data_IF_044053386980
#
_entry.id   IF_044053386980
#
_cell.length_a   1.000
_cell.length_b   1.000
_cell.length_c   1.000
_cell.angle_alpha   90.00
_cell.angle_beta   90.00
_cell.angle_gamma   90.00
#
_symmetry.space_group_name_H-M   'P 1'
#
loop_
_entity.id
_entity.type
_entity.pdbx_description
1 polymer ?
#
# COMPACT_ATOMS: atom_id res chain seq x y z
N UNK A 1 26.98 6.60 6.95
CA UNK A 1 26.85 7.11 8.43
C UNK A 1 27.17 8.33 8.72
N UNK A 2 26.93 9.36 7.51
CA UNK A 2 26.53 11.05 7.78
C UNK A 2 25.41 11.24 8.16
N UNK A 3 24.56 10.62 7.77
CA UNK A 3 22.96 10.88 8.14
C UNK A 3 22.38 10.43 9.46
N UNK A 4 23.32 9.40 10.16
CA UNK A 4 22.91 9.74 11.78
C UNK A 4 23.61 10.89 12.63
N UNK A 5 25.06 11.17 11.98
CA UNK A 5 25.53 12.40 12.75
C UNK A 5 24.73 13.69 13.18
N UNK A 6 24.13 13.80 11.47
CA UNK A 6 23.06 15.17 11.09
C UNK A 6 21.89 14.99 12.39
N UNK A 7 21.53 13.60 12.45
CA UNK A 7 20.53 13.56 13.04
C UNK A 7 20.74 13.82 15.22
N UNK A 8 21.89 13.31 15.12
CA UNK A 8 22.10 13.61 16.51
C UNK A 8 23.03 14.93 16.80
N UNK A 9 22.89 15.98 15.62
CA UNK A 9 23.67 17.06 16.31
C UNK A 9 22.01 17.66 16.22
N UNK A 10 20.96 18.11 14.95
CA UNK A 10 20.00 18.47 15.43
C UNK A 10 19.04 18.65 16.59
N UNK A 11 19.46 17.08 17.63
CA UNK A 11 18.62 17.12 18.94
C UNK A 11 19.69 17.95 19.80
N UNK A 12 21.03 17.83 19.63
CA UNK A 12 21.81 18.90 20.48
C UNK A 12 21.49 19.88 20.96
N UNK A 13 21.07 20.81 19.51
CA UNK A 13 20.25 21.69 19.52
C UNK A 13 19.14 23.00 20.40
N UNK A 14 18.16 21.69 20.08
CA UNK A 14 16.97 21.73 20.75
C UNK A 14 16.99 21.91 22.83
N UNK A 15 18.21 21.04 23.19
CA UNK A 15 18.11 21.08 24.50
C UNK A 15 19.05 21.67 25.17
N UNK A 16 19.20 22.76 25.00
CA UNK A 16 20.46 23.72 25.92
C UNK A 16 19.80 23.63 27.15
N UNK A 17 20.99 22.65 28.76
CA UNK A 17 21.17 23.01 29.84
C UNK A 17 21.75 21.68 30.70
N UNK A 18 22.72 21.29 31.44
CA UNK A 18 23.19 20.17 31.57
C UNK A 18 22.66 19.29 32.90
N UNK A 19 23.32 18.12 32.36
CA UNK A 19 23.37 17.08 33.35
C UNK A 19 22.91 16.93 34.36
N UNK A 20 21.96 15.95 34.73
CA UNK A 20 21.93 14.88 36.34
C UNK A 20 22.04 13.58 35.40
N UNK A 21 23.11 12.75 35.82
CA UNK A 21 23.11 11.03 35.55
C UNK A 21 22.38 10.58 36.60
N UNK A 22 21.43 9.68 36.02
CA UNK A 22 20.57 8.79 37.11
C UNK A 22 19.82 8.68 35.92
N UNK A 23 19.44 8.02 35.10
CA UNK A 23 18.27 7.25 34.61
C UNK A 23 18.64 6.08 33.18
N UNK A 24 17.88 5.15 34.71
CA UNK A 24 18.11 3.84 33.88
C UNK A 24 17.60 3.79 32.40
N UNK A 25 19.00 2.85 31.78
CA UNK A 25 18.53 2.66 30.27
C UNK A 25 17.20 1.29 30.20
N UNK A 26 16.33 1.91 29.99
CA UNK A 26 15.46 1.27 29.61
C UNK A 26 15.92 0.78 28.29
N UNK A 27 15.43 -0.56 28.12
CA UNK A 27 16.05 -1.39 27.38
C UNK A 27 14.69 -0.94 26.27
N UNK A 28 15.12 -0.24 25.28
CA UNK A 28 14.29 -0.22 24.01
C UNK A 28 13.60 -1.36 23.91
N UNK A 29 12.71 -2.02 23.72
CA UNK A 29 12.08 -2.99 23.48
C UNK A 29 11.75 -2.89 21.86
N UNK A 30 12.68 -3.04 21.20
CA UNK A 30 13.08 -3.53 19.75
C UNK A 30 11.23 -3.44 19.23
N UNK A 31 10.99 -2.73 18.31
CA UNK A 31 9.93 -2.89 17.31
C UNK A 31 9.67 -4.00 17.06
N UNK A 32 8.89 -5.20 17.23
CA UNK A 32 8.75 -6.32 15.91
C UNK A 32 8.78 -5.82 15.15
N UNK A 33 10.02 -6.86 14.15
CA UNK A 33 10.15 -6.81 12.89
C UNK A 33 9.07 -7.55 12.01
N UNK A 34 8.08 -6.75 10.50
CA UNK A 34 7.51 -7.59 10.35
C UNK A 34 7.89 -7.70 8.44
N UNK A 35 7.36 -8.83 7.62
CA UNK A 35 8.25 -8.70 6.34
C UNK A 35 7.04 -7.86 5.80
N UNK A 36 5.63 -7.36 5.95
CA UNK A 36 5.11 -6.74 4.83
C UNK A 36 3.79 -5.77 5.63
N UNK A 37 3.80 -4.60 5.38
CA UNK A 37 2.24 -4.13 6.06
C UNK A 37 1.98 -3.77 4.81
N UNK A 38 0.07 -4.07 4.48
CA UNK A 38 -0.70 -3.99 3.26
C UNK A 38 -1.55 -2.98 3.89
N UNK A 39 -1.66 -2.17 2.81
CA UNK A 39 -2.73 -1.25 3.64
C UNK A 39 -3.93 -1.19 2.29
N UNK A 40 -5.44 -1.54 2.34
CA UNK A 40 -6.36 -1.56 1.32
C UNK A 40 -6.91 -0.46 1.84
N UNK A 41 -6.62 0.22 0.48
CA UNK A 41 -7.33 1.43 0.36
C UNK A 41 -8.90 1.52 -0.11
N UNK A 42 -9.55 1.99 0.90
CA UNK A 42 -10.99 1.96 0.91
C UNK A 42 -11.56 3.30 1.27
N UNK A 43 -13.08 3.47 0.85
CA UNK A 43 -13.63 4.54 0.98
C UNK A 43 -14.83 4.27 1.78
N UNK A 44 -15.94 5.47 2.37
CA UNK A 44 -17.26 4.98 3.51
C UNK A 44 -18.48 4.31 2.63
N UNK A 45 -18.36 4.79 1.16
CA UNK A 45 -19.01 3.89 0.46
C UNK A 45 -18.87 2.25 0.16
N UNK A 46 -17.60 2.52 0.52
CA UNK A 46 -17.16 0.60 0.04
C UNK A 46 -17.44 -0.73 0.57
N UNK A 47 -18.50 0.08 1.59
CA UNK A 47 -19.01 -1.18 2.90
C UNK A 47 -18.90 -2.70 2.17
N UNK A 48 -19.75 -2.71 0.92
CA UNK A 48 -19.75 -4.22 0.91
C UNK A 48 -18.15 -4.59 0.03
N UNK A 49 -17.66 -3.79 -0.63
CA UNK A 49 -16.34 -4.20 -1.40
C UNK A 49 -15.95 -4.64 0.04
N UNK A 50 -14.97 -4.51 1.78
CA UNK A 50 -14.47 -4.47 2.53
C UNK A 50 -15.24 -5.91 2.91
N UNK A 51 -16.31 -6.16 3.08
CA UNK A 51 -17.10 -7.40 3.35
C UNK A 51 -16.73 -8.47 2.34
N UNK A 52 -16.79 -8.24 0.90
CA UNK A 52 -16.31 -9.23 0.31
C UNK A 52 -14.92 -9.98 0.00
N UNK A 53 -13.98 -8.85 0.19
CA UNK A 53 -12.61 -8.75 0.49
C UNK A 53 -12.10 -9.57 2.08
N UNK A 54 -12.78 -9.60 2.77
CA UNK A 54 -12.69 -10.48 4.58
C UNK A 54 -13.53 -11.51 4.05
N UNK A 55 -14.44 -11.60 3.68
CA UNK A 55 -14.83 -13.11 2.71
C UNK A 55 -14.17 -13.86 1.83
N UNK A 56 -13.24 -13.80 1.37
CA UNK A 56 -12.31 -14.31 0.61
C UNK A 56 -10.62 -14.14 1.01
N UNK A 57 -9.85 -13.17 0.36
CA UNK A 57 -8.14 -13.34 0.42
C UNK A 57 -8.13 -12.67 1.54
N UNK A 58 -8.97 -11.88 2.28
CA UNK A 58 -7.77 -11.35 3.52
C UNK A 58 -8.43 -11.93 5.15
N UNK A 59 -7.63 -13.05 5.64
CA UNK A 59 -7.63 -13.57 6.56
C UNK A 59 -8.61 -12.42 8.27
N UNK A 60 -9.40 -12.90 8.99
CA UNK A 60 -10.51 -12.67 9.97
C UNK A 60 -9.94 -13.10 11.57
N UNK A 61 -10.30 -12.38 11.98
CA UNK A 61 -10.25 -12.63 13.64
C UNK A 61 -8.77 -13.06 13.83
N UNK A 62 -9.01 -14.49 14.62
CA UNK A 62 -7.96 -15.11 15.44
C UNK A 62 -6.88 -15.78 13.96
N UNK A 63 -7.55 -15.66 12.59
CA UNK A 63 -6.52 -16.34 11.11
C UNK A 63 -5.59 -14.89 11.41
N UNK A 64 -6.34 -13.46 11.70
CA UNK A 64 -5.09 -12.04 11.04
C UNK A 64 -4.75 -12.23 11.76
N UNK A 65 -5.34 -12.39 13.75
CA UNK A 65 -3.85 -12.20 14.45
C UNK A 65 -2.70 -13.01 14.22
N UNK A 66 -3.02 -14.63 14.51
CA UNK A 66 -1.86 -15.90 13.44
C UNK A 66 -0.87 -15.09 12.18
N UNK A 67 -1.40 -14.19 10.81
CA UNK A 67 -1.09 -14.16 10.48
C UNK A 67 0.08 -13.15 10.59
N UNK A 68 -0.32 -12.26 11.70
CA UNK A 68 0.70 -10.97 12.30
C UNK A 68 1.47 -11.55 13.15
N UNK A 69 1.57 -12.80 13.99
CA UNK A 69 1.96 -13.27 15.14
C UNK A 69 2.93 -14.29 13.92
N UNK A 70 2.86 -15.13 13.38
CA UNK A 70 3.68 -16.35 12.80
C UNK A 70 4.47 -16.10 11.35
N UNK A 71 3.80 -14.82 10.48
CA UNK A 71 4.16 -14.32 9.27
C UNK A 71 4.60 -13.33 9.46
N UNK A 72 4.37 -12.41 10.11
CA UNK A 72 4.80 -10.85 10.07
C UNK A 72 4.14 -10.30 9.08
N UNK A 73 3.17 -10.76 9.01
CA UNK A 73 2.01 -9.88 7.47
C UNK A 73 0.85 -9.30 8.72
N UNK A 74 0.73 -7.58 8.34
CA UNK A 74 -0.29 -6.72 8.79
C UNK A 74 -1.06 -6.55 7.84
N UNK A 75 -2.27 -6.47 7.93
CA UNK A 75 -3.51 -6.62 6.72
C UNK A 75 -4.38 -5.48 7.16
N UNK A 76 -4.75 -4.31 6.86
CA UNK A 76 -5.69 -3.25 7.34
C UNK A 76 -6.24 -2.77 6.13
N UNK A 77 -7.68 -2.48 6.09
CA UNK A 77 -8.54 -1.39 5.62
C UNK A 77 -8.22 0.15 5.92
N UNK A 78 -7.34 0.85 4.87
CA UNK A 78 -7.14 2.30 5.39
C UNK A 78 -8.24 3.40 4.97
N UNK A 79 -8.08 3.85 5.72
CA UNK A 79 -9.79 4.88 5.80
C UNK A 79 -9.55 6.09 6.32
N UNK A 80 -9.56 7.24 5.96
CA UNK A 80 -9.47 9.06 7.04
C UNK A 80 -10.73 8.58 7.41
N UNK A 81 -10.71 10.35 7.85
CA UNK A 81 -12.35 10.64 8.72
C UNK A 81 -12.70 11.62 7.35
N UNK A 82 -14.72 11.76 7.97
CA UNK A 82 -14.90 12.63 6.99
C UNK A 82 -14.65 13.77 7.35
N UNK A 83 -15.10 14.78 6.40
CA UNK A 83 -15.32 16.59 6.43
C UNK A 83 -15.73 16.87 7.52
N UNK A 84 -16.55 16.09 8.47
CA UNK A 84 -17.13 16.53 9.25
C UNK A 84 -17.18 15.58 10.84
N UNK A 85 -16.08 15.66 11.42
CA UNK A 85 -15.69 15.07 12.13
C UNK A 85 -16.21 14.36 13.71
N UNK A 86 -16.25 12.84 13.33
CA UNK A 86 -17.64 12.76 14.23
C UNK A 86 -19.00 12.59 13.72
N UNK A 87 -19.00 12.62 12.47
CA UNK A 87 -20.35 12.69 11.28
C UNK A 87 -20.86 11.19 11.37
N UNK A 88 -21.99 10.54 10.59
CA UNK A 88 -22.55 9.95 10.41
C UNK A 88 -21.75 8.53 9.45
N UNK A 89 -21.18 9.16 8.81
CA UNK A 89 -19.74 8.32 7.72
C UNK A 89 -19.05 7.47 9.35
N UNK A 90 -18.48 8.95 10.05
CA UNK A 90 -17.53 8.23 10.51
C UNK A 90 -17.70 7.11 12.16
N UNK A 91 -18.79 7.51 12.36
CA UNK A 91 -19.38 6.79 13.59
C UNK A 91 -19.88 5.06 12.56
N UNK A 92 -20.67 5.20 11.62
CA UNK A 92 -20.59 3.46 10.84
C UNK A 92 -19.46 3.07 10.52
N UNK A 93 -18.18 4.04 10.39
CA UNK A 93 -16.43 3.08 10.48
C UNK A 93 -16.39 2.84 11.54
N UNK A 94 -16.32 3.83 13.12
CA UNK A 94 -16.64 3.12 14.17
C UNK A 94 -17.20 1.67 14.52
N UNK A 95 -18.09 1.49 14.45
CA UNK A 95 -19.15 0.60 14.79
C UNK A 95 -18.49 -0.66 13.81
N UNK A 96 -18.30 -0.77 12.71
CA UNK A 96 -17.58 -1.72 11.90
C UNK A 96 -16.03 -2.22 12.46
N UNK A 97 -15.18 -0.64 12.95
CA UNK A 97 -14.02 -1.30 13.15
C UNK A 97 -13.89 -2.13 14.90
N UNK A 98 -15.07 -1.84 15.47
CA UNK A 98 -15.53 -2.09 16.67
C UNK A 98 -15.58 -4.07 16.35
N UNK A 99 -16.18 -4.10 15.66
CA UNK A 99 -16.71 -5.70 15.24
C UNK A 99 -15.66 -6.16 14.60
N UNK A 100 -14.76 -5.67 13.53
CA UNK A 100 -13.53 -6.29 12.81
C UNK A 100 -12.42 -6.06 13.32
N UNK A 101 -12.26 -5.19 13.85
CA UNK A 101 -10.71 -4.56 14.12
C UNK A 101 -9.29 -4.34 12.83
N UNK A 102 -9.89 -4.02 11.67
CA UNK A 102 -9.29 -4.72 10.93
C UNK A 102 -8.81 -2.86 10.31
N UNK A 103 -8.99 -1.68 10.72
CA UNK A 103 -8.64 -0.98 10.44
C UNK A 103 -7.50 -0.14 10.97
N UNK A 104 -7.13 0.59 9.99
CA UNK A 104 -5.91 2.07 10.05
C UNK A 104 -6.52 3.16 9.69
N UNK A 105 -7.10 3.94 11.18
CA UNK A 105 -7.56 5.10 10.75
C UNK A 105 -6.26 6.17 10.51
N UNK A 106 -6.43 7.03 9.61
CA UNK A 106 -5.86 8.14 9.52
C UNK A 106 -6.34 9.53 9.78
N UNK A 107 -5.81 10.39 10.00
CA UNK A 107 -5.70 12.34 10.11
C UNK A 107 -5.17 12.50 8.32
N UNK A 108 -6.95 12.12 7.61
CA UNK A 108 -6.60 12.65 6.80
C UNK A 108 -8.48 12.83 5.99
N UNK A 109 -8.53 14.18 5.52
CA UNK A 109 -10.08 13.92 5.05
C UNK A 109 -10.27 13.16 4.12
N UNK A 110 -10.66 12.41 3.91
CA UNK A 110 -11.13 11.20 2.58
C UNK A 110 -12.13 12.54 1.45
N UNK A 111 -11.55 12.36 0.52
CA UNK A 111 -11.69 13.05 -0.60
C UNK A 111 -11.55 12.03 -2.09
N UNK A 112 -12.54 12.62 -3.09
CA UNK A 112 -12.02 11.61 -4.29
C UNK A 112 -10.83 12.33 -5.13
N UNK A 113 -10.51 13.46 -4.98
CA UNK A 113 -9.54 14.01 -5.36
C UNK A 113 -8.25 13.94 -4.14
N UNK A 114 -8.13 13.24 -3.46
CA UNK A 114 -7.38 13.33 -1.95
C UNK A 114 -7.02 12.01 -2.05
N UNK A 115 -6.90 11.06 -3.07
CA UNK A 115 -5.82 9.52 -3.04
C UNK A 115 -4.41 9.90 -3.21
N UNK A 116 -4.00 10.45 -3.48
CA UNK A 116 -2.28 10.65 -3.66
C UNK A 116 -2.19 11.20 -1.98
N UNK A 117 -3.03 12.37 -1.34
CA UNK A 117 -2.27 12.62 -0.28
C UNK A 117 -2.89 11.30 0.64
N UNK A 118 -3.93 10.53 0.54
CA UNK A 118 -3.88 9.40 1.40
C UNK A 118 -3.29 8.33 1.49
N UNK A 119 -2.47 8.36 0.18
CA UNK A 119 -0.94 7.26 0.43
C UNK A 119 -0.18 8.08 0.57
N UNK A 120 0.44 9.13 0.66
CA UNK A 120 1.07 9.63 1.21
C UNK A 120 1.38 9.54 2.76
N UNK A 121 -0.26 9.74 3.20
CA UNK A 121 0.07 9.84 4.71
C UNK A 121 -0.68 8.62 5.38
N UNK A 122 -0.69 7.09 4.52
CA UNK A 122 -0.91 5.74 4.62
C UNK A 122 0.73 5.37 4.99
N UNK A 123 1.57 6.04 3.72
CA UNK A 123 3.50 5.18 4.13
C UNK A 123 3.78 5.20 5.40
N UNK A 124 3.43 7.43 5.65
CA UNK A 124 3.86 7.63 6.87
C UNK A 124 3.50 7.04 7.73
N UNK A 125 1.88 7.26 8.31
CA UNK A 125 1.82 6.03 9.54
C UNK A 125 2.20 5.26 9.60
N UNK A 126 2.52 3.81 8.58
CA UNK A 126 2.37 2.61 8.24
C UNK A 126 3.79 2.84 8.97
N UNK A 127 4.39 3.66 8.58
CA UNK A 127 6.10 3.43 8.98
C UNK A 127 5.93 3.92 10.64
N UNK A 128 5.57 4.87 11.05
CA UNK A 128 5.53 4.89 12.43
C UNK A 128 4.96 3.83 13.66
N UNK A 129 4.02 3.40 12.87
CA UNK A 129 3.77 1.97 13.81
C UNK A 129 4.06 0.88 13.21
N UNK A 130 4.81 0.54 12.76
CA UNK A 130 5.48 -1.08 12.32
C UNK A 130 6.42 -0.59 11.45
N UNK A 131 7.50 -1.39 12.08
CA UNK A 131 8.52 -1.96 11.30
C UNK A 131 8.51 -2.82 10.56
N UNK A 132 8.45 -2.77 8.92
CA UNK A 132 7.85 -3.50 8.03
C UNK A 132 9.57 -3.60 7.43
N UNK A 133 9.56 -4.55 6.42
CA UNK A 133 10.41 -5.13 5.24
C UNK A 133 9.95 -4.36 4.08
N UNK A 134 9.04 -4.12 4.21
CA UNK A 134 8.18 -3.89 2.79
C UNK A 134 6.87 -3.20 3.27
N UNK A 135 6.05 -1.86 2.26
CA UNK A 135 4.99 -1.41 2.70
C UNK A 135 4.36 -2.20 1.30
N UNK A 136 2.50 -2.14 1.20
CA UNK A 136 2.19 -2.40 0.36
C UNK A 136 1.04 -1.80 0.39
N UNK A 137 0.30 -0.99 -0.89
CA UNK A 137 -0.93 -0.52 -1.39
C UNK A 137 -1.56 -1.42 -2.02
N UNK A 138 -2.80 -1.40 -1.46
CA UNK A 138 -3.97 -2.36 -2.80
C UNK A 138 -5.01 -1.71 -2.75
N UNK A 139 -5.80 -1.49 -3.78
CA UNK A 139 -7.01 -1.04 -4.25
C UNK A 139 -8.38 -1.97 -3.49
N UNK A 140 -9.49 -1.75 -2.77
CA UNK A 140 -10.75 -2.53 -2.11
C UNK A 140 -11.38 -4.16 -3.10
N UNK A 141 -10.88 -3.25 -4.40
CA UNK A 141 -11.81 -4.15 -5.71
C UNK A 141 -10.60 -5.09 -6.43
N UNK A 142 -9.49 -5.50 -5.63
CA UNK A 142 -8.64 -6.22 -6.33
C UNK A 142 -8.08 -7.50 -5.59
N UNK A 143 -8.33 -8.68 -6.28
CA UNK A 143 -7.77 -10.27 -5.49
C UNK A 143 -6.60 -10.28 -5.61
N UNK A 144 -6.19 -10.47 -4.17
CA UNK A 144 -4.30 -10.62 -3.78
C UNK A 144 -4.64 -12.28 -3.13
N UNK A 145 -3.50 -12.95 -3.76
CA UNK A 145 -2.51 -13.89 -3.23
C UNK A 145 -1.71 -13.65 -2.17
N UNK A 146 -2.08 -13.75 -1.15
CA UNK A 146 -1.12 -13.46 -0.12
C UNK A 146 0.10 -14.22 0.34
N UNK A 147 0.27 -15.20 0.25
CA UNK A 147 1.47 -16.50 -0.05
C UNK A 147 2.33 -15.96 -1.31
N UNK A 148 1.86 -15.99 -1.79
CA UNK A 148 2.59 -15.39 -3.55
C UNK A 148 3.51 -13.98 -3.30
N UNK A 149 2.31 -13.31 -2.95
CA UNK A 149 3.32 -11.88 -2.36
C UNK A 149 4.05 -12.03 -1.47
N UNK A 150 3.79 -12.67 -0.38
CA UNK A 150 4.81 -12.84 0.93
C UNK A 150 5.99 -13.37 -0.16
N UNK A 151 6.24 -14.20 -0.59
CA UNK A 151 7.35 -15.08 -1.49
C UNK A 151 8.31 -14.37 -2.59
N UNK A 152 7.20 -13.32 -3.37
CA UNK A 152 7.81 -12.03 -3.75
C UNK A 152 8.65 -11.32 -3.06
N UNK A 153 7.76 -10.80 -2.21
CA UNK A 153 8.75 -9.58 -1.76
C UNK A 153 9.96 -10.29 -1.39
N UNK A 154 9.87 -11.23 -0.87
CA UNK A 154 10.83 -11.98 0.59
C UNK A 154 12.36 -12.22 -0.41
N UNK A 155 12.13 -12.27 -1.56
CA UNK A 155 13.52 -12.36 -2.59
C UNK A 155 14.05 -11.34 -2.94
N UNK A 156 13.61 -10.22 -2.24
CA UNK A 156 13.72 -8.67 -2.82
C UNK A 156 14.10 -8.26 -1.31
N UNK A 157 14.50 -8.56 0.03
CA UNK A 157 14.93 -8.09 1.28
C UNK A 157 15.89 -7.71 1.24
N UNK A 158 16.71 -8.36 0.70
CA UNK A 158 18.58 -7.75 0.50
C UNK A 158 18.25 -6.35 -0.30
N UNK A 159 17.69 -6.00 -0.91
CA UNK A 159 18.15 -4.93 -1.70
C UNK A 159 16.90 -3.20 -1.18
N UNK A 160 17.53 -2.58 -0.46
CA UNK A 160 17.23 -1.32 0.49
C UNK A 160 16.51 -0.96 -0.17
N UNK A 161 16.33 -0.35 -1.68
CA UNK A 161 15.61 0.66 -2.13
C UNK A 161 14.76 0.27 -3.39
N UNK A 162 13.55 -0.54 -3.33
CA UNK A 162 12.60 -1.37 -4.17
C UNK A 162 11.82 -1.24 -4.48
N UNK A 163 10.85 -0.36 -5.68
CA UNK A 163 9.77 -0.61 -5.96
C UNK A 163 9.43 -1.31 -6.71
N UNK A 164 8.54 -1.98 -6.63
CA UNK A 164 7.85 -3.31 -7.36
C UNK A 164 6.23 -3.10 -7.66
N UNK A 165 6.31 -3.44 -8.71
CA UNK A 165 5.09 -3.54 -9.32
C UNK A 165 4.66 -4.54 -10.61
N UNK A 166 3.50 -3.89 -11.19
CA UNK A 166 3.11 -3.89 -12.77
C UNK A 166 3.64 -2.55 -13.27
N UNK A 167 4.98 -2.39 -13.89
CA UNK A 167 5.05 -1.21 -14.36
C UNK A 167 4.43 -1.20 -16.11
N UNK A 168 4.41 0.80 -15.77
CA UNK A 168 3.61 0.84 -17.05
C UNK A 168 3.74 2.48 -17.03
N UNK A 169 4.08 2.76 -18.33
CA UNK A 169 4.02 4.24 -19.21
C UNK A 169 2.94 4.35 -20.06
N UNK A 170 1.95 5.21 -19.71
CA UNK A 170 0.63 5.69 -20.31
C UNK A 170 0.98 6.94 -21.06
N UNK A 171 -0.17 7.37 -21.82
CA UNK A 171 -0.17 9.04 -22.18
C UNK A 171 -0.46 10.07 -21.10
N UNK A 172 -0.25 10.91 -20.90
CA UNK A 172 -0.28 12.22 -19.81
C UNK A 172 -1.91 12.45 -19.92
N UNK A 173 -2.89 12.38 -19.23
CA UNK A 173 -4.03 12.83 -19.31
C UNK A 173 -4.28 14.42 -19.16
N UNK A 174 -3.96 14.91 -20.24
CA UNK A 174 -3.52 16.55 -20.59
C UNK A 174 -5.28 17.35 -20.86
N UNK A 175 -6.44 16.31 -21.44
CA UNK A 175 -7.46 16.48 -22.00
C UNK A 175 -8.24 16.92 -20.67
N UNK A 176 -9.41 17.96 -20.85
CA UNK A 176 -9.79 18.42 -19.62
C UNK A 176 -11.35 17.62 -20.20
N UNK A 177 -12.07 17.40 -19.10
CA UNK A 177 -13.37 16.54 -18.91
C UNK A 177 -13.04 14.59 -18.95
N UNK A 178 -11.87 14.07 -18.93
CA UNK A 178 -11.87 12.98 -18.81
C UNK A 178 -11.31 13.01 -17.20
N UNK A 179 -11.55 11.45 -17.14
CA UNK A 179 -11.28 10.53 -15.65
C UNK A 179 -10.20 11.13 -15.06
N UNK A 180 -9.47 11.45 -14.12
CA UNK A 180 -7.99 11.70 -13.64
C UNK A 180 -7.58 12.48 -14.90
N UNK A 181 -7.90 13.40 -15.55
CA UNK A 181 -7.11 14.64 -15.94
C UNK A 181 -5.95 15.50 -15.03
N UNK A 182 -5.22 15.78 -15.59
CA UNK A 182 -3.75 16.16 -14.95
C UNK A 182 -3.63 17.84 -15.31
N UNK A 183 -4.23 18.16 -14.06
CA UNK A 183 -4.31 20.01 -14.33
C UNK A 183 -2.55 20.80 -14.74
N UNK A 184 -1.17 19.98 -14.12
CA UNK A 184 -0.28 20.05 -14.50
C UNK A 184 0.07 19.05 -15.13
N UNK A 185 -0.34 18.74 -16.19
CA UNK A 185 0.63 18.07 -17.59
C UNK A 185 1.13 18.40 -18.16
N UNK A 186 1.93 19.93 -17.62
CA UNK A 186 2.79 20.80 -19.01
C UNK A 186 4.01 20.08 -17.86
N UNK A 187 4.13 19.58 -16.80
CA UNK A 187 5.14 19.34 -16.09
C UNK A 187 6.12 18.38 -16.84
N UNK A 188 4.89 17.14 -17.59
CA UNK A 188 5.47 15.97 -17.93
C UNK A 188 5.91 16.22 -19.62
N UNK A 189 6.44 17.87 -19.94
CA UNK A 189 7.03 17.59 -21.23
C UNK A 189 5.87 18.20 -22.16
N UNK A 190 6.32 17.97 -23.42
CA UNK A 190 5.10 18.29 -24.24
C UNK A 190 4.50 17.50 -24.68
N UNK A 191 3.54 17.64 -25.61
CA UNK A 191 2.35 17.26 -26.57
C UNK A 191 2.67 15.82 -26.61
N UNK A 192 1.75 14.72 -26.63
CA UNK A 192 2.36 13.24 -26.81
C UNK A 192 3.57 12.29 -26.01
N UNK A 193 3.63 12.85 -25.19
CA UNK A 193 4.67 12.62 -23.64
C UNK A 193 3.80 11.59 -23.05
N UNK A 194 4.55 10.57 -22.15
CA UNK A 194 3.63 9.65 -21.48
C UNK A 194 4.64 9.73 -19.92
N UNK A 195 3.87 9.89 -19.44
CA UNK A 195 4.01 9.41 -17.60
C UNK A 195 5.07 8.36 -17.52
N UNK A 196 6.29 8.84 -16.80
CA UNK A 196 7.60 8.36 -16.45
C UNK A 196 6.97 7.01 -15.68
N UNK A 197 7.73 6.30 -16.25
CA UNK A 197 7.37 4.54 -15.36
C UNK A 197 7.33 4.60 -14.13
N UNK A 198 6.13 3.93 -13.64
CA UNK A 198 5.37 3.80 -12.37
C UNK A 198 4.88 3.06 -12.47
N UNK A 199 4.80 1.82 -11.46
CA UNK A 199 3.64 1.16 -10.70
C UNK A 199 2.40 1.39 -11.23
N UNK A 200 1.00 0.49 -11.61
CA UNK A 200 0.01 0.61 -11.74
C UNK A 200 -0.78 1.08 -10.52
N UNK A 201 -1.80 1.72 -10.27
CA UNK A 201 -2.22 1.75 -8.42
C UNK A 201 -2.93 0.65 -7.90
N UNK A 202 -3.80 -0.86 -8.82
CA UNK A 202 -4.22 -1.58 -8.16
C UNK A 202 -3.57 -2.43 -6.77
N UNK A 203 -2.23 -2.64 -7.15
CA UNK A 203 -1.12 -3.32 -5.98
C UNK A 203 0.06 -2.79 -6.83
N UNK A 204 0.80 -2.39 -5.61
CA UNK A 204 2.17 -1.63 -5.63
C UNK A 204 2.79 -2.44 -3.97
N UNK A 205 4.27 -2.71 -4.06
CA UNK A 205 4.91 -2.35 -2.69
C UNK A 205 6.37 -1.87 -2.99
N UNK A 206 6.33 -0.93 -2.14
CA UNK A 206 7.87 -0.36 -1.43
C UNK A 206 8.83 -1.09 -0.19
N UNK A 207 10.00 -0.69 -0.75
CA UNK A 207 10.61 -0.85 0.65
C UNK A 207 10.75 0.41 1.68
N UNK A 208 10.84 -0.65 3.01
CA UNK A 208 11.42 0.34 4.03
C UNK A 208 11.88 1.31 4.06
N UNK A 209 13.03 1.70 3.18
CA UNK A 209 13.86 2.91 2.98
C UNK A 209 12.99 3.84 2.32
N UNK A 210 12.46 3.42 1.33
CA UNK A 210 11.16 4.00 0.30
C UNK A 210 10.10 4.31 0.97
N UNK A 211 9.71 4.01 1.61
CA UNK A 211 8.25 4.39 2.90
C UNK A 211 8.63 4.90 3.91
N UNK A 212 10.06 4.94 4.07
CA UNK A 212 10.76 6.03 5.34
C UNK A 212 11.18 7.24 4.40
N UNK A 213 10.91 7.41 3.59
CA UNK A 213 11.79 8.61 2.43
C UNK A 213 10.48 9.51 2.27
N UNK A 214 9.47 8.38 1.90
CA UNK A 214 7.92 9.53 1.84
C UNK A 214 7.70 10.10 3.33
N UNK A 215 7.51 9.16 4.09
CA UNK A 215 7.58 9.94 5.62
C UNK A 215 8.26 11.01 5.77
N UNK A 216 9.54 10.64 5.48
CA UNK A 216 10.33 11.88 6.35
C UNK A 216 9.91 13.58 5.13
N UNK A 217 9.93 12.94 3.85
CA UNK A 217 9.66 14.21 3.00
C UNK A 217 8.10 14.54 2.45
N UNK A 218 7.19 14.18 3.62
CA UNK A 218 6.04 14.17 3.11
C UNK A 218 5.61 15.87 3.13
N UNK A 219 5.81 16.53 3.57
CA UNK A 219 5.52 17.99 3.22
C UNK A 219 5.78 18.43 1.85
N UNK A 220 7.01 17.82 1.56
CA UNK A 220 7.75 18.67 0.13
C UNK A 220 7.12 17.72 -1.06
N UNK A 221 6.79 16.48 -0.72
CA UNK A 221 6.27 15.30 -1.69
C UNK A 221 5.10 15.78 -2.72
N UNK A 222 5.22 16.28 -3.72
CA UNK A 222 3.98 16.78 -4.57
C UNK A 222 2.89 15.88 -5.00
N UNK A 223 1.82 16.37 -5.40
CA UNK A 223 0.92 15.12 -5.55
C UNK A 223 0.43 15.67 -6.69
N UNK A 224 -0.24 14.66 -7.79
CA UNK A 224 -0.79 14.78 -9.00
C UNK A 224 -1.96 13.82 -8.92
N UNK A 225 -3.04 14.64 -9.91
CA UNK A 225 -4.42 13.76 -9.60
C UNK A 225 -4.22 12.66 -9.74
N UNK A 226 -3.18 11.35 -10.41
CA UNK A 226 -3.35 9.79 -10.30
C UNK A 226 -2.36 9.86 -9.58
N UNK A 227 -2.84 8.78 -8.53
CA UNK A 227 -2.18 8.60 -7.04
C UNK A 227 -0.80 7.68 -7.44
N UNK A 228 -0.94 6.90 -8.34
CA UNK A 228 0.21 5.93 -8.95
C UNK A 228 1.22 6.83 -9.57
N UNK A 229 0.86 7.72 -10.49
CA UNK A 229 1.75 9.04 -10.61
C UNK A 229 2.34 9.28 -9.93
N UNK A 230 1.64 9.83 -8.78
CA UNK A 230 2.36 10.57 -7.69
C UNK A 230 3.02 9.37 -7.01
N UNK A 231 2.99 8.57 -6.76
CA UNK A 231 4.02 8.00 -6.24
C UNK A 231 5.39 7.35 -6.71
N UNK A 232 4.55 7.32 -7.87
CA UNK A 232 6.42 6.93 -9.36
C UNK A 232 7.08 8.33 -8.93
N UNK A 233 6.47 9.36 -8.95
CA UNK A 233 7.30 11.06 -9.09
C UNK A 233 8.17 11.16 -8.10
N UNK A 234 7.60 10.15 -6.67
CA UNK A 234 8.48 10.84 -5.70
C UNK A 234 9.91 9.96 -5.79
N UNK A 235 10.18 9.27 -6.60
CA UNK A 235 11.38 8.38 -6.55
C UNK A 235 11.72 8.50 -7.92
N UNK A 236 11.45 8.84 -8.87
CA UNK A 236 12.37 9.49 -10.29
C UNK A 236 13.56 10.24 -10.23
N UNK A 237 14.09 10.50 -9.23
CA UNK A 237 14.95 11.48 -8.69
C UNK A 237 15.75 10.09 -8.21
N UNK A 238 15.45 9.26 -7.46
CA UNK A 238 16.32 8.75 -6.26
C UNK A 238 16.96 7.39 -7.07
N UNK A 239 18.05 6.77 -6.39
CA UNK A 239 18.62 5.41 -7.04
C UNK A 239 17.26 3.97 -6.48
N UNK A 240 16.72 4.08 -7.13
CA UNK A 240 15.76 2.79 -7.15
C UNK A 240 15.52 2.00 -7.83
N UNK A 241 15.82 0.41 -7.34
CA UNK A 241 15.21 -0.43 -8.65
C UNK A 241 13.76 -0.16 -8.57
N UNK A 242 13.22 -0.44 -9.94
CA UNK A 242 11.94 -0.64 -10.49
C UNK A 242 11.97 -2.03 -11.12
N UNK A 243 11.48 -2.84 -10.16
CA UNK A 243 10.65 -4.17 -10.26
C UNK A 243 9.31 -4.41 -11.22
N UNK A 244 9.20 -4.38 -12.54
CA UNK A 244 7.84 -5.01 -13.56
C UNK A 244 7.70 -6.50 -13.14
N UNK A 245 7.26 -6.47 -12.47
CA UNK A 245 6.26 -7.55 -12.32
C UNK A 245 4.70 -8.00 -12.55
N UNK A 246 4.69 -8.80 -13.82
CA UNK A 246 3.67 -8.63 -14.46
C UNK A 246 2.30 -9.80 -13.90
N UNK A 247 2.94 -10.76 -12.62
CA UNK A 247 1.95 -10.92 -11.86
C UNK A 247 1.06 -10.52 -11.17
N UNK A 248 1.68 -9.46 -10.60
CA UNK A 248 0.80 -8.33 -9.65
C UNK A 248 0.05 -7.25 -11.10
N UNK A 249 -0.71 -8.08 -11.93
CA UNK A 249 -1.70 -7.15 -13.18
C UNK A 249 -2.10 -8.46 -13.66
N UNK A 250 -2.51 -9.24 -13.48
CA UNK A 250 -3.29 -10.72 -14.58
C UNK A 250 -4.94 -10.11 -14.22
N UNK A 251 -5.06 -10.56 -15.48
CA UNK A 251 -6.77 -10.09 -15.92
C UNK A 251 -7.15 -11.64 -14.95
N UNK A 252 -8.75 -10.92 -14.09
CA UNK A 252 -9.60 -12.25 -14.00
C UNK A 252 -10.00 -13.46 -14.71
N UNK A 253 -10.62 -14.32 -14.71
CA UNK A 253 -10.70 -15.71 -15.51
C UNK A 253 -11.56 -15.31 -16.56
N UNK A 254 -10.62 -15.80 -17.89
CA UNK A 254 -9.58 -17.23 -17.36
C UNK A 254 -8.14 -16.48 -17.25
N UNK A 255 -7.63 -15.25 -17.59
CA UNK A 255 -6.13 -15.05 -17.72
C UNK A 255 -5.27 -15.70 -16.20
N UNK A 256 -5.74 -15.60 -14.93
CA UNK A 256 -5.14 -15.50 -13.90
C UNK A 256 -5.03 -17.43 -13.82
N UNK A 257 -6.08 -17.85 -14.69
CA UNK A 257 -6.26 -19.62 -14.41
C UNK A 257 -4.65 -20.11 -15.22
N UNK A 258 -5.27 -19.66 -16.15
CA UNK A 258 -4.24 -19.94 -17.18
C UNK A 258 -2.48 -20.13 -17.14
N UNK A 259 -2.35 -18.74 -16.56
CA UNK A 259 -1.59 -18.60 -15.62
C UNK A 259 -0.63 -19.27 -14.30
N UNK A 260 -1.77 -19.50 -13.74
CA UNK A 260 -1.86 -20.51 -12.74
C UNK A 260 -1.02 -22.23 -13.22
N UNK A 261 -1.95 -22.53 -14.39
CA UNK A 261 -1.79 -23.93 -15.25
C UNK A 261 -0.69 -23.58 -15.72
N UNK A 262 0.32 -22.71 -16.01
CA UNK A 262 1.76 -22.91 -16.43
C UNK A 262 2.43 -22.30 -15.21
N UNK A 263 2.34 -22.01 -14.28
CA UNK A 263 3.33 -22.66 -12.62
C UNK A 263 3.16 -20.67 -12.87
N UNK A 264 2.62 -19.77 -13.66
CA UNK A 264 3.04 -18.47 -13.16
C UNK A 264 1.69 -17.67 -12.43
N UNK A 265 1.79 -18.17 -11.13
CA UNK A 265 0.39 -18.29 -10.02
C UNK A 265 0.63 -16.27 -9.61
N UNK A 266 -0.41 -15.88 -10.13
CA UNK A 266 -0.57 -14.03 -9.84
C UNK A 266 -1.08 -13.89 -8.31
N UNK A 267 -0.07 -12.48 -8.37
CA UNK A 267 0.01 -11.78 -7.24
C UNK A 267 -0.99 -11.59 -6.78
N UNK A 268 -1.63 -10.75 -8.03
CA UNK A 268 -2.88 -10.37 -8.10
C UNK A 268 -3.78 -10.15 -9.46
N UNK A 269 -5.30 -10.05 -9.38
CA UNK A 269 -5.85 -10.26 -10.63
C UNK A 269 -6.82 -9.30 -10.12
N UNK A 270 -7.39 -8.35 -11.48
CA UNK A 270 -8.34 -7.52 -11.49
C UNK A 270 -8.29 -6.83 -13.33
N UNK A 271 -9.91 -6.45 -13.71
CA UNK A 271 -9.79 -5.98 -14.86
C UNK A 271 -9.55 -4.84 -15.29
N UNK A 272 -8.99 -4.67 -16.17
CA UNK A 272 -8.42 -3.37 -16.76
C UNK A 272 -9.75 -2.52 -17.57
N UNK A 273 -10.63 -2.76 -17.48
CA UNK A 273 -12.06 -1.75 -18.18
C UNK A 273 -12.42 -1.27 -16.67
N UNK A 274 -12.31 -1.81 -15.46
CA UNK A 274 -12.77 -0.73 -14.92
C UNK A 274 -11.70 -0.82 -13.44
N UNK A 275 -10.40 -0.49 -13.59
CA UNK A 275 -9.43 -0.57 -13.35
C UNK A 275 -9.52 -0.81 -11.37
N UNK A 276 -10.35 -2.51 -11.44
CA UNK A 276 -10.49 -3.32 -10.64
C UNK A 276 -11.32 -4.72 -11.01
N UNK A 277 -11.37 -5.06 -9.95
CA UNK A 277 -12.68 -6.02 -10.39
C UNK A 277 -14.19 -5.54 -10.49
N UNK A 278 -14.78 -6.03 -11.72
CA UNK A 278 -15.71 -5.39 -12.57
C UNK A 278 -16.68 -6.03 -11.29
N UNK A 279 -17.82 -5.06 -10.51
CA UNK A 279 -18.82 -5.39 -9.95
C UNK A 279 -18.04 -6.53 -8.99
N UNK A 280 -17.11 -5.73 -8.34
CA UNK A 280 -16.19 -6.62 -7.19
C UNK A 280 -17.10 -7.27 -5.83
N UNK A 281 -18.38 -6.52 -6.15
CA UNK A 281 -18.83 -7.12 -4.08
C UNK A 281 -19.24 -8.60 -4.64
N UNK A 282 -19.98 -8.74 -6.57
CA UNK A 282 -20.56 -9.97 -6.72
C UNK A 282 -19.75 -11.04 -7.07
N UNK A 283 -17.91 -10.43 -7.91
CA UNK A 283 -17.36 -11.01 -8.78
C UNK A 283 -16.06 -11.95 -7.77
N UNK A 284 -15.97 -11.05 -6.85
CA UNK A 284 -14.97 -11.25 -5.60
C UNK A 284 -14.79 -12.72 -5.32
N UNK A 285 -15.53 -13.06 -4.84
CA UNK A 285 -15.78 -14.41 -4.09
C UNK A 285 -15.43 -15.51 -5.87
N UNK A 286 -16.26 -15.49 -6.76
CA UNK A 286 -15.67 -15.87 -8.22
C UNK A 286 -13.91 -16.15 -8.40
N UNK A 287 -13.91 -14.86 -8.53
CA UNK A 287 -12.23 -14.94 -8.76
C UNK A 287 -11.78 -15.21 -7.54
N UNK A 288 -11.82 -15.52 -6.68
CA UNK A 288 -10.86 -16.03 -5.46
C UNK A 288 -11.09 -17.33 -5.59
N UNK A 289 -11.87 -18.20 -6.00
CA UNK A 289 -11.88 -19.66 -5.97
C UNK A 289 -11.27 -19.87 -6.80
N UNK A 290 -11.24 -18.71 -8.38
CA UNK A 290 -10.02 -19.49 -9.45
C UNK A 290 -8.58 -19.15 -10.17
N UNK A 291 -8.84 -17.93 -9.41
CA UNK A 291 -7.67 -17.36 -9.07
C UNK A 291 -6.54 -17.14 -7.83
N UNK A 292 -7.29 -17.88 -6.80
CA UNK A 292 -6.75 -17.95 -5.45
C UNK A 292 -5.41 -19.27 -5.24
N UNK A 293 -4.49 -18.92 -4.72
CA UNK A 293 -3.87 -19.68 -3.99
C UNK A 293 -4.62 -20.90 -3.42
N UNK A 294 -3.66 -22.00 -2.96
CA UNK A 294 -4.68 -23.01 -2.02
C UNK A 294 -4.77 -22.52 -0.38
N UNK A 295 -5.41 -22.97 -0.26
CA UNK A 295 -5.69 -22.86 1.37
C UNK A 295 -4.52 -22.53 2.38
N UNK A 296 -3.44 -23.46 1.93
CA UNK A 296 -3.10 -23.91 2.72
C UNK A 296 -1.48 -23.13 2.71
N UNK A 297 -1.56 -22.62 1.26
CA UNK A 297 -0.50 -21.43 0.62
C UNK A 297 0.47 -20.95 1.63
N UNK A 298 -0.36 -19.78 2.30
CA UNK A 298 -0.14 -18.99 3.05
C UNK A 298 0.25 -19.63 4.69
N UNK A 299 -0.04 -20.55 4.62
CA UNK A 299 0.67 -21.10 6.45
C UNK A 299 2.08 -22.45 6.15
N UNK A 300 2.06 -23.05 4.89
CA UNK A 300 2.98 -23.21 4.43
C UNK A 300 3.86 -22.75 4.07
N UNK A 301 4.28 -21.09 3.69
CA UNK A 301 5.22 -20.71 3.09
C UNK A 301 6.25 -20.14 4.45
N UNK A 302 7.46 -20.37 3.92
CA UNK A 302 8.46 -19.63 4.79
C UNK A 302 8.95 -18.79 3.74
N UNK A 303 9.54 -17.26 4.47
CA UNK A 303 8.95 -15.70 4.38
C UNK A 303 11.08 -15.67 4.76
#
# INVERSE_FOLDING_TARGET
>A
MELAAARAAQESILSGSPLSDDLKVSETTGKRKYLMVVGINTAFSSRKRRDSVRATWMPQGEKRRKLEEEKGIIIRFVIGHSATSGGILDRAIEAEDKRHGDFLRLEHVEGYLELSAKTKTYFATAVSLWDADFYVKVDDDVHVNIATLGSTLARHRSNPRVYIGCMKSGPVLAQKGVRYHEPEYWKFGEEGNKYFRHATGQLYAISKDLASYVSINQHVLHKYANEDVSLGSWFIGLDVEHVDDRRLCCGTPPDCEWKAQAGNVCVASFDWTCSGICKSVERMKEVHRRCGEGENALWSSAF
#
